data_IF_463291155841
#
_entry.id   IF_463291155841
#
_cell.length_a   1.000
_cell.length_b   1.000
_cell.length_c   1.000
_cell.angle_alpha   90.00
_cell.angle_beta   90.00
_cell.angle_gamma   90.00
#
_symmetry.space_group_name_H-M   'P 1'
#
loop_
_entity.id
_entity.type
_entity.pdbx_description
1 polymer ?
#
# COMPACT_ATOMS: atom_id res chain seq x y z
N UNK A 1 32.58 -46.97 10.94
CA UNK A 1 31.25 -47.12 11.21
C UNK A 1 30.24 -47.39 10.16
N UNK A 2 29.56 -48.63 10.43
CA UNK A 2 28.61 -49.21 9.24
C UNK A 2 27.36 -48.38 9.64
N UNK A 3 26.94 -47.14 8.68
CA UNK A 3 25.49 -46.65 8.76
C UNK A 3 24.77 -47.29 7.83
N UNK A 4 24.20 -48.24 9.29
CA UNK A 4 22.44 -49.20 8.79
C UNK A 4 21.97 -48.49 7.28
N UNK A 5 21.42 -49.31 6.15
CA UNK A 5 20.52 -49.29 5.39
C UNK A 5 19.40 -47.93 5.92
N UNK A 6 19.01 -48.36 6.85
CA UNK A 6 17.77 -47.22 7.61
C UNK A 6 18.41 -45.82 7.95
N UNK A 7 19.43 -46.04 8.45
CA UNK A 7 20.07 -44.37 8.88
C UNK A 7 20.24 -43.58 7.83
N UNK A 8 20.38 -44.10 6.36
CA UNK A 8 20.74 -43.51 5.41
C UNK A 8 19.55 -43.13 4.68
N UNK A 9 18.71 -43.70 4.96
CA UNK A 9 17.14 -43.18 4.46
C UNK A 9 17.05 -42.48 4.86
N UNK A 10 16.66 -42.50 6.68
CA UNK A 10 16.25 -41.41 7.33
C UNK A 10 16.94 -40.21 7.42
N UNK A 11 18.30 -40.36 7.26
CA UNK A 11 19.03 -38.85 6.78
C UNK A 11 18.62 -38.41 5.29
N UNK A 12 18.65 -39.03 4.37
CA UNK A 12 17.75 -38.49 2.84
C UNK A 12 16.73 -37.96 3.25
N UNK A 13 15.50 -38.77 3.99
CA UNK A 13 14.06 -38.20 4.28
C UNK A 13 14.48 -36.37 4.80
N UNK A 14 15.17 -37.13 5.87
CA UNK A 14 15.30 -35.57 6.86
C UNK A 14 16.31 -34.53 5.66
N UNK A 15 17.21 -34.84 5.08
CA UNK A 15 17.96 -33.49 3.81
C UNK A 15 16.79 -32.89 2.95
N UNK A 16 15.90 -34.05 2.85
CA UNK A 16 14.45 -33.36 1.32
C UNK A 16 14.01 -32.65 2.60
N UNK A 17 13.24 -33.03 3.10
CA UNK A 17 12.33 -32.19 4.72
C UNK A 17 13.37 -30.55 4.51
N UNK A 18 14.39 -30.75 5.04
CA UNK A 18 14.69 -29.43 5.53
C UNK A 18 15.24 -28.51 4.08
N UNK A 19 15.57 -28.94 2.92
CA UNK A 19 15.40 -28.24 1.82
C UNK A 19 14.22 -28.07 1.36
N UNK A 20 12.90 -28.55 2.11
CA UNK A 20 11.48 -28.14 1.13
C UNK A 20 11.30 -27.24 1.95
N UNK A 21 11.50 -26.93 3.51
CA UNK A 21 11.75 -26.28 4.60
C UNK A 21 11.79 -24.80 4.13
N UNK A 22 13.38 -24.89 3.87
CA UNK A 22 14.56 -23.62 3.46
C UNK A 22 13.71 -22.98 2.43
N UNK A 23 13.54 -23.95 1.18
CA UNK A 23 12.58 -23.25 0.07
C UNK A 23 11.48 -22.84 -0.01
N UNK A 24 10.76 -23.05 1.24
CA UNK A 24 9.26 -22.41 1.78
C UNK A 24 9.98 -21.09 2.22
N UNK A 25 10.76 -21.04 3.21
CA UNK A 25 11.44 -19.86 4.01
C UNK A 25 11.69 -18.54 2.52
N UNK A 26 12.60 -19.29 2.23
CA UNK A 26 12.82 -18.49 0.96
C UNK A 26 11.38 -18.02 -0.01
N UNK A 27 10.89 -18.44 -0.53
CA UNK A 27 10.03 -18.25 -1.19
C UNK A 27 8.83 -17.22 -0.10
N UNK A 28 8.74 -17.66 1.16
CA UNK A 28 8.44 -16.44 2.11
C UNK A 28 8.81 -15.45 2.31
N UNK A 29 10.44 -15.07 2.32
CA UNK A 29 10.97 -14.15 2.54
C UNK A 29 11.20 -13.03 1.64
N UNK A 30 10.90 -13.30 0.05
CA UNK A 30 11.63 -12.76 -1.23
C UNK A 30 10.09 -12.14 -1.87
N UNK A 31 8.93 -13.32 -1.38
CA UNK A 31 8.05 -13.38 -2.73
C UNK A 31 7.00 -12.77 -2.09
N UNK A 32 6.67 -13.26 -0.72
CA UNK A 32 4.97 -13.25 -0.16
C UNK A 32 5.26 -12.82 1.41
N UNK A 33 4.58 -11.55 1.74
CA UNK A 33 3.84 -11.35 3.17
C UNK A 33 2.69 -11.75 4.05
N UNK A 34 3.07 -11.69 5.06
CA UNK A 34 1.35 -12.26 5.47
C UNK A 34 1.17 -11.03 6.83
N UNK A 35 0.16 -10.31 6.56
CA UNK A 35 -0.49 -8.85 7.36
C UNK A 35 -1.66 -9.67 8.34
N UNK A 36 -2.11 -9.07 9.48
CA UNK A 36 -3.30 -9.44 10.08
C UNK A 36 -4.05 -7.68 10.23
N UNK A 37 -4.75 -7.77 9.94
CA UNK A 37 -6.15 -6.92 10.40
C UNK A 37 -6.24 -7.14 11.25
N UNK A 38 -5.89 -5.84 12.10
CA UNK A 38 -5.81 -5.30 13.66
C UNK A 38 -7.05 -4.79 13.78
N UNK A 39 -7.79 -3.89 13.38
CA UNK A 39 -8.79 -3.66 13.82
C UNK A 39 -10.13 -3.85 13.36
N UNK A 40 -11.21 -3.97 13.95
CA UNK A 40 -12.41 -4.44 13.20
C UNK A 40 -13.21 -3.07 12.77
N UNK A 41 -14.07 -3.97 11.91
CA UNK A 41 -14.21 -2.37 10.65
C UNK A 41 -15.76 -3.74 10.32
N UNK A 42 -17.16 -2.56 11.04
CA UNK A 42 -18.15 -3.64 10.95
C UNK A 42 -18.46 -3.86 9.38
N UNK A 43 -18.32 -3.28 8.46
CA UNK A 43 -18.63 -3.16 6.99
C UNK A 43 -17.03 -3.16 5.87
N UNK A 44 -16.32 -3.35 6.32
CA UNK A 44 -14.91 -3.65 5.29
C UNK A 44 -15.16 -4.65 4.81
N UNK A 45 -14.19 -5.46 3.40
CA UNK A 45 -13.85 -6.15 2.87
C UNK A 45 -12.92 -7.24 3.72
N UNK A 46 -12.04 -6.57 4.52
CA UNK A 46 -11.23 -7.40 5.54
C UNK A 46 -12.18 -6.83 6.92
N UNK A 47 -11.93 -8.12 7.88
CA UNK A 47 -12.11 -8.19 9.37
C UNK A 47 -11.04 -8.11 10.55
N UNK A 48 -11.52 -8.15 11.41
CA UNK A 48 -10.01 -8.08 12.28
C UNK A 48 -9.97 -9.39 12.62
N UNK A 49 -8.78 -9.84 12.64
CA UNK A 49 -7.84 -11.20 12.21
C UNK A 49 -8.02 -11.76 11.39
N UNK A 50 -8.16 -11.31 10.29
CA UNK A 50 -7.77 -11.82 8.78
C UNK A 50 -6.46 -11.59 8.59
N UNK A 51 -5.96 -12.78 8.11
CA UNK A 51 -4.60 -12.71 7.30
C UNK A 51 -4.56 -12.84 6.11
N UNK A 52 -3.74 -11.93 5.63
CA UNK A 52 -3.83 -11.44 4.31
C UNK A 52 -2.32 -11.83 3.71
N UNK A 53 -2.17 -12.37 2.38
CA UNK A 53 -1.47 -13.01 1.93
C UNK A 53 -1.21 -11.85 0.68
N UNK A 54 0.03 -11.08 0.76
CA UNK A 54 0.46 -9.95 0.15
C UNK A 54 1.78 -10.69 -0.92
N UNK A 55 1.70 -10.50 -2.12
CA UNK A 55 2.48 -10.43 -3.06
C UNK A 55 3.55 -9.20 -2.92
N UNK A 56 4.83 -9.35 -2.95
CA UNK A 56 5.72 -8.76 -2.95
C UNK A 56 6.18 -8.12 -4.19
N UNK A 57 5.68 -9.25 -4.78
CA UNK A 57 6.63 -8.99 -6.33
C UNK A 57 5.23 -8.29 -8.06
N UNK A 58 4.35 -8.39 -7.39
CA UNK A 58 3.42 -8.33 -8.37
C UNK A 58 3.30 -6.75 -9.02
N UNK A 59 4.14 -6.14 -8.19
CA UNK A 59 4.51 -4.76 -8.79
C UNK A 59 5.99 -4.14 -8.99
N UNK A 60 6.39 -5.64 -9.14
CA UNK A 60 8.30 -5.38 -9.21
C UNK A 60 8.90 -5.92 -7.95
N UNK A 61 9.93 -6.21 -8.17
CA UNK A 61 10.59 -6.74 -6.60
C UNK A 61 11.47 -5.23 -5.74
N UNK A 62 10.72 -4.93 -4.74
CA UNK A 62 11.32 -4.24 -4.03
C UNK A 62 12.81 -4.78 -3.30
N UNK A 63 13.67 -3.58 -3.39
CA UNK A 63 15.41 -4.01 -3.12
C UNK A 63 14.88 -3.78 -1.56
N UNK A 64 15.82 -5.48 -0.79
CA UNK A 64 16.00 -5.17 0.46
C UNK A 64 16.37 -3.41 1.52
N UNK A 65 16.13 -2.76 2.17
CA UNK A 65 16.98 -2.19 2.79
C UNK A 65 16.79 -0.88 2.20
N UNK A 66 16.07 0.20 1.28
CA UNK A 66 15.76 1.23 0.57
C UNK A 66 16.14 1.76 0.82
N UNK A 67 16.58 2.37 2.41
CA UNK A 67 17.55 3.43 3.04
C UNK A 67 18.97 3.61 2.37
N UNK A 68 19.14 2.51 2.16
CA UNK A 68 20.68 2.56 1.74
C UNK A 68 20.98 2.18 0.35
N UNK A 69 19.70 1.87 -0.37
CA UNK A 69 19.86 1.76 -1.47
C UNK A 69 19.62 3.06 -2.97
N UNK A 70 19.22 3.51 -2.06
CA UNK A 70 18.05 4.70 -3.20
C UNK A 70 16.73 4.42 -3.25
N UNK A 71 15.97 4.01 -2.88
CA UNK A 71 14.89 3.45 -3.10
C UNK A 71 14.82 2.57 -4.23
N UNK A 72 14.61 1.21 -4.70
CA UNK A 72 14.86 0.65 -6.50
C UNK A 72 13.68 -0.33 -6.72
N UNK A 73 12.69 -0.31 -7.95
CA UNK A 73 12.26 -1.69 -8.02
C UNK A 73 12.55 -2.24 -9.17
N UNK A 74 12.94 -3.45 -9.33
CA UNK A 74 13.48 -4.19 -10.33
C UNK A 74 11.95 -4.85 -11.15
N UNK A 75 11.94 -4.76 -12.20
CA UNK A 75 11.31 -5.25 -13.08
C UNK A 75 9.90 -3.96 -13.19
N UNK A 76 8.75 -4.59 -14.36
CA UNK A 76 8.05 -3.64 -14.69
C UNK A 76 6.81 -4.00 -13.40
N UNK A 77 5.96 -3.73 -13.29
CA UNK A 77 4.79 -3.90 -12.61
C UNK A 77 4.20 -2.75 -11.62
N UNK A 78 3.19 -1.85 -12.30
CA UNK A 78 2.23 -0.74 -11.42
C UNK A 78 0.80 -1.73 -11.02
N UNK A 79 0.42 -0.97 -9.91
CA UNK A 79 -0.49 -1.25 -9.12
C UNK A 79 -1.51 -0.91 -10.85
N UNK A 80 -2.72 -1.70 -10.33
CA UNK A 80 -3.93 -1.40 -11.56
C UNK A 80 -5.20 -1.15 -11.01
N UNK A 81 -5.96 -0.15 -11.39
CA UNK A 81 -7.20 0.26 -10.39
C UNK A 81 -8.13 -0.62 -9.95
N UNK A 82 -8.25 -0.73 -8.51
CA UNK A 82 -9.04 -1.79 -8.02
C UNK A 82 -8.16 -2.83 -7.28
N UNK A 83 -7.08 -2.45 -7.45
CA UNK A 83 -6.27 -3.79 -6.58
C UNK A 83 -6.15 -2.66 -5.14
N UNK A 84 -6.34 -4.10 -4.33
CA UNK A 84 -6.23 -4.43 -2.92
C UNK A 84 -4.27 -4.06 -2.57
N UNK A 85 -3.86 -2.91 -2.53
CA UNK A 85 -2.79 -2.53 -1.94
C UNK A 85 -2.52 -3.03 -0.54
N UNK A 86 -1.18 -3.30 -0.36
CA UNK A 86 -0.16 -3.22 1.61
C UNK A 86 0.82 -2.46 0.48
N UNK A 87 0.64 -1.11 1.68
CA UNK A 87 1.67 -0.02 1.52
C UNK A 87 1.89 0.82 3.24
N UNK A 88 3.42 0.98 3.38
CA UNK A 88 3.04 1.87 4.16
C UNK A 88 2.65 3.49 4.45
N UNK A 89 2.47 3.06 5.86
CA UNK A 89 1.73 4.77 6.40
C UNK A 89 2.11 5.79 5.57
N UNK A 90 2.01 7.12 4.81
CA UNK A 90 2.74 7.75 3.85
C UNK A 90 2.82 8.95 5.10
N UNK A 91 1.95 9.62 6.03
CA UNK A 91 2.04 10.28 6.89
C UNK A 91 2.86 10.20 8.42
N UNK A 92 3.65 8.98 8.53
CA UNK A 92 4.33 8.94 9.30
C UNK A 92 5.61 9.43 9.19
N UNK A 93 6.03 10.60 9.87
CA UNK A 93 7.73 11.05 9.57
C UNK A 93 8.52 10.65 10.82
N UNK A 94 8.36 9.92 11.68
CA UNK A 94 8.80 9.73 13.12
C UNK A 94 9.82 7.78 12.50
N UNK A 95 9.67 7.29 11.65
CA UNK A 95 9.88 5.94 11.79
C UNK A 95 10.19 6.35 9.95
N UNK A 96 11.65 5.18 9.88
CA UNK A 96 11.84 4.73 8.63
C UNK A 96 10.86 3.77 7.54
N UNK A 97 10.57 4.32 6.28
CA UNK A 97 9.49 4.04 5.62
C UNK A 97 9.14 2.07 5.42
N UNK A 98 9.94 1.38 6.08
CA UNK A 98 10.61 0.05 6.10
C UNK A 98 9.28 -0.70 7.55
N UNK A 99 9.23 0.41 8.71
CA UNK A 99 9.20 -0.11 10.12
C UNK A 99 7.76 1.02 10.55
N UNK A 100 7.73 1.88 8.95
CA UNK A 100 5.59 2.31 9.28
C UNK A 100 4.85 1.11 9.51
N UNK A 101 3.53 1.50 10.20
CA UNK A 101 2.35 1.01 10.02
C UNK A 101 1.78 0.60 8.91
N UNK A 102 1.56 -0.93 8.30
CA UNK A 102 1.33 -0.95 7.06
C UNK A 102 -0.31 -0.87 6.90
N UNK A 103 -0.49 -0.40 5.80
CA UNK A 103 -1.97 -0.04 5.38
C UNK A 103 -2.57 -0.75 4.79
N UNK A 104 -3.92 -0.77 4.08
CA UNK A 104 -4.56 -1.83 3.12
C UNK A 104 -5.79 -0.77 2.48
N UNK A 105 -5.61 -0.63 1.50
CA UNK A 105 -6.55 0.14 0.30
C UNK A 105 -6.68 0.29 -1.29
N UNK A 106 -7.68 -0.07 -1.36
CA UNK A 106 -8.27 0.07 -3.02
C UNK A 106 -7.27 0.95 -3.84
N UNK A 107 -6.47 0.62 -4.67
CA UNK A 107 -6.16 1.86 -5.63
C UNK A 107 -7.37 2.59 -6.64
N UNK A 108 -7.68 3.61 -6.55
CA UNK A 108 -8.78 4.18 -7.62
C UNK A 108 -8.21 4.95 -8.31
N UNK A 109 -6.66 5.55 -8.22
CA UNK A 109 -6.13 6.51 -9.52
C UNK A 109 -4.73 6.25 -9.08
N UNK A 110 -4.35 5.83 -10.37
CA UNK A 110 -2.88 5.91 -10.94
C UNK A 110 -2.48 7.02 -11.24
N UNK A 111 -1.06 6.90 -11.20
CA UNK A 111 -0.13 8.23 -11.74
C UNK A 111 -0.60 8.76 -12.54
N UNK A 112 -0.99 10.23 -12.98
CA UNK A 112 -1.01 11.12 -14.23
C UNK A 112 -2.86 11.01 -14.28
N UNK A 113 -3.63 10.27 -13.41
CA UNK A 113 -5.04 10.47 -13.38
C UNK A 113 -5.63 11.54 -12.78
N UNK A 114 -7.05 11.42 -13.04
CA UNK A 114 -7.92 12.92 -12.28
C UNK A 114 -9.06 11.84 -11.45
N UNK A 115 -8.54 12.37 -9.90
CA UNK A 115 -10.06 12.06 -9.23
C UNK A 115 -10.35 13.35 -9.15
N UNK A 116 -12.07 13.15 -8.88
CA UNK A 116 -13.39 13.92 -8.52
C UNK A 116 -13.11 14.03 -7.14
N UNK A 117 -13.39 14.92 -5.88
CA UNK A 117 -12.92 15.28 -4.98
C UNK A 117 -13.84 16.75 -4.60
N UNK A 118 -15.26 16.30 -3.32
CA UNK A 118 -15.74 17.23 -2.96
C UNK A 118 -14.82 18.33 -2.37
N UNK A 119 -15.13 19.42 -1.06
CA UNK A 119 -14.37 20.35 -0.61
C UNK A 119 -14.56 19.45 0.77
N UNK A 120 -15.49 18.61 0.77
CA UNK A 120 -15.31 17.68 2.34
C UNK A 120 -14.29 16.21 2.21
N UNK A 121 -13.50 16.44 0.78
CA UNK A 121 -12.69 15.05 0.57
C UNK A 121 -13.37 14.31 -0.04
N UNK A 122 -14.63 14.23 0.07
CA UNK A 122 -15.19 12.69 -0.69
C UNK A 122 -15.04 12.43 -2.07
N UNK A 123 -15.00 11.40 -2.39
CA UNK A 123 -14.51 10.88 -3.60
C UNK A 123 -16.16 11.09 -4.22
N UNK A 124 -15.99 11.33 -5.61
CA UNK A 124 -17.30 11.66 -6.73
C UNK A 124 -17.12 10.95 -7.81
N UNK A 125 -17.55 10.00 -8.35
CA UNK A 125 -17.50 9.23 -8.78
C UNK A 125 -18.04 9.95 -10.70
N UNK A 126 -18.86 10.82 -10.29
CA UNK A 126 -18.58 11.96 -12.07
C UNK A 126 -18.30 12.89 -11.17
N UNK A 127 -18.01 13.86 -12.18
CA UNK A 127 -17.89 14.91 -12.32
C UNK A 127 -19.34 15.99 -11.78
N UNK A 128 -19.10 16.50 -11.01
CA UNK A 128 -20.49 17.37 -10.23
C UNK A 128 -20.25 18.93 -10.00
N UNK A 129 -21.33 19.57 -9.54
CA UNK A 129 -20.89 21.07 -9.55
C UNK A 129 -20.05 21.09 -8.35
N UNK A 130 -20.12 20.15 -7.44
CA UNK A 130 -19.65 20.60 -6.14
C UNK A 130 -18.10 19.19 -6.19
N UNK A 131 -17.73 19.50 -7.23
CA UNK A 131 -16.68 18.11 -7.32
C UNK A 131 -15.40 18.92 -7.98
N UNK A 132 -14.29 18.88 -7.63
CA UNK A 132 -12.93 19.48 -8.18
C UNK A 132 -12.34 18.59 -8.72
N UNK A 133 -11.36 18.56 -9.92
CA UNK A 133 -10.28 17.56 -10.12
C UNK A 133 -8.72 18.19 -9.85
N UNK A 134 -8.57 16.66 -9.07
CA UNK A 134 -6.99 16.48 -8.60
C UNK A 134 -6.64 15.45 -9.47
N UNK A 135 -5.66 16.09 -10.04
CA UNK A 135 -4.39 15.14 -11.04
C UNK A 135 -3.35 14.42 -9.86
N UNK A 136 -3.37 13.07 -9.86
CA UNK A 136 -2.67 12.61 -9.24
C UNK A 136 -1.07 11.91 -9.83
N UNK A 137 -0.65 13.15 -8.98
CA UNK A 137 1.22 12.95 -9.60
C UNK A 137 1.79 11.86 -10.17
N UNK A 138 2.27 12.34 -11.78
CA UNK A 138 3.32 11.13 -12.01
C UNK A 138 4.33 11.92 -12.06
N UNK A 139 5.44 10.98 -12.05
CA UNK A 139 6.69 11.29 -12.13
C UNK A 139 7.18 12.13 -13.25
N UNK A 140 8.21 13.27 -13.23
CA UNK A 140 8.38 13.53 -14.08
C UNK A 140 6.97 14.65 -14.97
N UNK A 141 6.28 14.47 -14.37
CA UNK A 141 4.74 15.74 -14.87
C UNK A 141 4.58 16.81 -14.29
N UNK A 142 4.55 17.34 -14.68
CA UNK A 142 3.74 18.88 -14.41
C UNK A 142 2.32 18.68 -13.49
N UNK A 143 2.19 18.75 -12.82
CA UNK A 143 0.86 18.74 -11.29
C UNK A 143 0.34 20.86 -11.33
N UNK A 144 -0.62 20.98 -12.05
CA UNK A 144 -0.28 22.74 -11.81
C UNK A 144 -0.77 23.14 -10.66
N UNK A 145 -0.46 24.36 -10.15
CA UNK A 145 -1.12 24.08 -8.57
C UNK A 145 -2.34 25.46 -9.16
N UNK A 146 -3.15 25.09 -8.07
CA UNK A 146 -4.56 25.94 -7.69
C UNK A 146 -4.73 25.93 -5.79
N UNK A 147 -5.58 26.64 -5.79
CA UNK A 147 -5.95 26.83 -4.51
C UNK A 147 -6.56 25.74 -4.35
N UNK A 148 -7.57 25.32 -4.94
CA UNK A 148 -7.98 24.01 -4.52
C UNK A 148 -7.06 22.86 -4.10
N UNK A 149 -5.81 22.87 -4.71
CA UNK A 149 -4.91 21.98 -4.57
C UNK A 149 -3.80 22.17 -3.97
N UNK A 150 -3.71 23.29 -3.58
CA UNK A 150 -2.62 23.85 -2.61
C UNK A 150 -2.34 23.15 -1.58
N UNK A 151 -3.20 22.97 -0.89
CA UNK A 151 -3.17 22.46 0.62
C UNK A 151 -2.58 20.72 0.16
N UNK A 152 -2.91 19.91 -0.59
CA UNK A 152 -2.64 18.48 -0.45
C UNK A 152 -1.60 18.38 -1.09
N UNK A 153 -1.34 19.38 -2.52
CA UNK A 153 0.20 19.34 -3.04
C UNK A 153 1.51 19.88 -1.88
N UNK A 154 1.38 21.52 -1.47
CA UNK A 154 2.22 21.38 -0.23
C UNK A 154 2.29 20.23 0.91
N UNK A 155 1.28 19.71 1.52
CA UNK A 155 1.39 18.12 2.21
C UNK A 155 2.51 17.14 1.68
N UNK A 156 1.82 17.27 0.66
CA UNK A 156 2.70 15.82 -0.34
C UNK A 156 4.09 16.37 -0.24
N UNK A 157 4.36 17.50 -0.90
CA UNK A 157 6.21 17.74 -1.26
C UNK A 157 6.63 17.76 0.48
N UNK A 158 6.09 18.20 1.41
CA UNK A 158 6.79 18.32 2.33
C UNK A 158 6.84 17.02 3.13
N UNK A 159 6.04 15.87 2.82
CA UNK A 159 6.26 14.49 3.80
C UNK A 159 6.92 13.87 3.00
N UNK A 160 6.78 13.99 1.18
CA UNK A 160 7.64 12.63 0.01
C UNK A 160 8.82 13.48 -1.00
N UNK A 161 8.79 14.93 -0.96
CA UNK A 161 10.02 15.48 -2.24
C UNK A 161 10.95 15.91 -1.04
N UNK A 162 11.73 15.69 -0.10
CA UNK A 162 12.73 15.90 0.24
C UNK A 162 13.66 17.07 -0.19
N UNK A 163 13.76 17.61 -1.14
CA UNK A 163 14.78 17.97 -2.13
C UNK A 163 14.08 19.45 -2.01
N UNK A 164 12.67 19.76 -1.31
CA UNK A 164 11.73 20.81 -1.46
C UNK A 164 11.30 21.57 -0.37
N UNK A 165 11.00 22.75 0.11
CA UNK A 165 10.01 23.14 1.17
C UNK A 165 8.95 23.94 0.54
N UNK A 166 7.71 23.30 0.82
CA UNK A 166 6.54 23.98 0.51
C UNK A 166 6.12 24.39 1.54
N UNK A 167 5.34 25.94 1.45
CA UNK A 167 4.76 26.84 2.57
C UNK A 167 3.45 27.38 1.75
N UNK A 168 2.55 27.20 2.68
CA UNK A 168 1.42 27.82 2.01
C UNK A 168 1.01 29.54 2.87
N UNK A 169 1.16 30.26 2.05
CA UNK A 169 0.61 31.48 2.57
C UNK A 169 -0.42 32.27 2.30
N UNK A 170 -1.60 32.09 3.19
CA UNK A 170 -3.30 31.88 2.99
C UNK A 170 -3.83 31.19 1.52
N UNK A 171 -3.91 31.45 0.67
CA UNK A 171 -4.20 30.42 -0.76
C UNK A 171 -3.10 30.31 -1.65
N UNK A 172 -2.08 30.97 -1.29
CA UNK A 172 -1.04 30.52 -2.46
C UNK A 172 0.07 29.48 -1.39
N UNK A 173 0.91 28.63 -2.73
CA UNK A 173 1.52 28.07 -2.53
C UNK A 173 3.06 28.65 -3.02
N UNK A 174 4.04 28.47 -1.69
CA UNK A 174 5.25 28.70 -1.96
C UNK A 174 6.14 27.56 -2.33
N UNK A 175 7.27 27.54 -2.97
CA UNK A 175 7.56 26.62 -3.41
C UNK A 175 9.07 26.80 -3.47
N UNK A 176 10.13 26.48 -2.05
CA UNK A 176 11.45 26.91 -2.17
C UNK A 176 11.70 28.64 -1.99
N UNK A 177 10.77 28.77 -1.52
CA UNK A 177 10.24 30.55 -1.20
C UNK A 177 9.69 31.59 -2.36
N UNK A 178 9.46 30.49 -3.63
CA UNK A 178 9.11 31.12 -4.71
C UNK A 178 7.95 30.60 -5.04
N UNK A 179 6.68 31.68 -5.94
CA UNK A 179 5.23 31.52 -6.34
C UNK A 179 5.67 30.42 -7.79
N UNK A 180 5.08 29.70 -8.02
CA UNK A 180 4.60 28.71 -8.73
C UNK A 180 3.08 28.21 -9.37
N UNK A 181 3.32 28.23 -10.52
CA UNK A 181 2.06 27.90 -10.82
C UNK A 181 2.12 26.16 -11.47
N UNK A 182 3.12 25.48 -11.28
CA UNK A 182 2.98 24.10 -11.47
C UNK A 182 4.16 23.77 -10.55
N UNK A 183 4.06 22.13 -9.85
CA UNK A 183 5.61 21.77 -9.93
C UNK A 183 5.73 20.24 -9.96
N UNK A 184 6.65 19.47 -10.47
CA UNK A 184 7.00 18.40 -10.94
C UNK A 184 7.65 17.42 -9.52
N UNK A 185 6.83 15.75 -9.69
CA UNK A 185 7.01 15.31 -8.71
C UNK A 185 8.33 14.33 -9.01
N UNK A 186 9.36 14.10 -7.96
CA UNK A 186 10.37 13.10 -8.59
C UNK A 186 9.86 11.64 -8.36
N UNK A 187 8.71 11.00 -8.22
CA UNK A 187 8.41 9.46 -8.26
C UNK A 187 6.66 9.96 -8.60
N UNK A 188 6.23 8.29 -8.89
CA UNK A 188 4.98 8.29 -8.67
C UNK A 188 4.09 7.96 -7.52
N UNK A 189 2.86 8.67 -7.64
CA UNK A 189 1.46 8.84 -6.57
C UNK A 189 0.39 7.92 -7.10
N UNK A 190 -0.24 7.63 -5.71
CA UNK A 190 -1.41 7.11 -6.24
C UNK A 190 -2.43 7.61 -5.40
N UNK A 191 -3.81 7.65 -5.91
CA UNK A 191 -4.88 7.59 -4.33
C UNK A 191 -5.42 6.21 -4.20
N UNK A 192 -5.35 6.31 -3.11
CA UNK A 192 -6.11 4.82 -2.35
C UNK A 192 -7.89 5.12 -1.59
N UNK A 193 -8.63 4.28 -1.81
CA UNK A 193 -9.49 4.42 -1.45
C UNK A 193 -10.21 3.08 -0.36
N UNK A 194 -10.79 3.33 1.04
CA UNK A 194 -11.14 2.10 1.95
C UNK A 194 -12.13 1.60 1.32
N UNK A 195 -12.76 1.70 0.48
CA UNK A 195 -13.96 1.51 -0.50
C UNK A 195 -15.34 2.07 -0.17
N UNK A 196 -15.67 3.15 1.55
CA UNK A 196 -16.59 3.33 2.04
C UNK A 196 -16.12 4.52 2.81
N UNK A 197 -17.49 5.71 2.04
CA UNK A 197 -17.30 7.10 2.07
C UNK A 197 -17.16 7.50 3.52
N UNK A 198 -17.55 7.06 4.15
CA UNK A 198 -17.83 6.76 5.67
C UNK A 198 -16.71 6.25 6.72
N UNK A 199 -15.93 5.80 5.67
CA UNK A 199 -14.40 4.94 6.36
C UNK A 199 -13.24 5.79 5.79
N UNK A 200 -12.44 6.62 6.39
CA UNK A 200 -11.62 7.17 6.31
C UNK A 200 -9.89 6.79 6.04
N UNK A 201 -9.78 5.93 6.45
CA UNK A 201 -8.89 5.12 6.36
C UNK A 201 -8.00 5.28 5.32
N UNK A 202 -7.90 6.41 4.21
CA UNK A 202 -7.51 5.93 2.82
C UNK A 202 -7.11 7.64 2.56
N UNK A 203 -6.53 7.69 1.24
CA UNK A 203 -6.07 8.77 0.77
C UNK A 203 -6.53 10.67 1.13
N UNK A 204 -8.03 10.51 1.60
CA UNK A 204 -8.71 11.65 1.92
C UNK A 204 -7.84 12.17 3.68
N UNK A 205 -7.45 10.95 4.53
CA UNK A 205 -7.12 11.53 5.85
C UNK A 205 -5.68 11.51 5.48
N UNK A 206 -4.86 10.78 4.86
CA UNK A 206 -3.21 10.88 4.78
C UNK A 206 -2.80 11.52 3.30
N UNK A 207 -3.62 11.75 2.66
CA UNK A 207 -3.20 12.08 1.37
C UNK A 207 -2.72 11.17 0.15
N UNK A 208 -1.63 11.09 -0.57
CA UNK A 208 -1.29 10.54 -1.46
C UNK A 208 -0.51 9.56 -1.00
N UNK A 209 -0.41 8.36 -1.50
CA UNK A 209 0.45 7.00 -1.35
C UNK A 209 1.36 7.07 -2.41
N UNK A 210 2.87 8.02 -1.56
CA UNK A 210 3.75 7.99 -2.96
C UNK A 210 4.61 6.13 -3.47
N UNK A 211 4.70 5.69 -4.72
CA UNK A 211 5.52 4.50 -4.98
C UNK A 211 6.16 3.64 -4.12
N UNK A 212 7.15 4.71 -3.44
CA UNK A 212 8.17 4.02 -2.59
C UNK A 212 7.28 3.68 -1.23
N UNK A 213 6.20 3.60 -0.90
CA UNK A 213 5.43 3.32 0.21
C UNK A 213 4.74 1.88 -0.19
N UNK A 214 4.59 1.47 -1.28
CA UNK A 214 4.11 0.06 -1.85
C UNK A 214 4.64 -0.83 -1.36
N UNK A 215 3.79 -1.87 -0.67
CA UNK A 215 4.65 -2.84 -0.40
C UNK A 215 4.30 -3.98 -1.61
N UNK A 216 2.97 -4.64 -1.52
CA UNK A 216 2.63 -5.20 -2.97
C UNK A 216 1.12 -5.34 -2.64
N UNK A 217 0.93 -6.23 -3.66
CA UNK A 217 -0.76 -6.54 -3.77
C UNK A 217 -1.32 -7.74 -2.66
N UNK A 218 -2.45 -7.01 -2.11
CA UNK A 218 -3.34 -8.44 -1.62
C UNK A 218 -4.05 -9.42 -2.25
N UNK A 219 -3.52 -10.63 -2.42
CA UNK A 219 -3.88 -11.85 -2.99
C UNK A 219 -5.40 -12.44 -2.43
N UNK A 220 -5.31 -12.93 -1.46
CA UNK A 220 -6.32 -13.25 -1.11
C UNK A 220 -6.41 -13.20 0.84
N UNK A 221 -7.45 -13.74 1.39
CA UNK A 221 -7.87 -13.90 3.17
C UNK A 221 -6.99 -15.59 2.81
N UNK A 222 -5.66 -15.83 3.77
CA UNK A 222 -5.48 -17.04 3.46
C UNK A 222 -6.18 -17.66 4.83
N UNK A 223 -6.38 -17.18 5.91
CA UNK A 223 -6.72 -17.45 7.01
C UNK A 223 -7.68 -16.30 7.92
N UNK A 224 -8.54 -17.01 8.64
CA UNK A 224 -9.35 -15.62 9.36
C UNK A 224 -9.94 -16.20 10.52
N UNK A 225 -9.62 -15.58 11.65
CA UNK A 225 -9.27 -15.95 12.77
C UNK A 225 -10.60 -14.88 13.88
N UNK A 226 -11.38 -15.12 14.79
CA UNK A 226 -12.42 -14.52 15.47
C UNK A 226 -10.91 -13.59 16.43
N UNK A 227 -10.55 -12.36 16.99
CA UNK A 227 -10.02 -12.02 17.76
C UNK A 227 -10.83 -12.27 19.71
N UNK A 228 -10.32 -12.81 20.86
CA UNK A 228 -11.22 -12.85 21.96
C UNK A 228 -11.88 -14.26 22.08
N UNK A 229 -12.28 -15.15 20.99
CA UNK A 229 -13.04 -16.02 20.83
C UNK A 229 -11.97 -17.51 21.55
N UNK A 230 -12.47 -18.55 21.90
CA UNK A 230 -11.67 -19.64 22.20
C UNK A 230 -11.53 -20.49 21.22
N UNK A 231 -10.60 -21.45 20.66
CA UNK A 231 -10.07 -22.00 19.94
C UNK A 231 -10.84 -22.45 18.79
N UNK A 232 -11.68 -23.63 19.73
CA UNK A 232 -12.68 -24.07 18.95
C UNK A 232 -13.94 -23.58 18.24
N UNK A 233 -14.26 -22.11 18.66
CA UNK A 233 -14.52 -21.33 17.89
C UNK A 233 -14.11 -20.19 17.41
N UNK A 234 -13.09 -19.76 17.35
CA UNK A 234 -12.39 -18.85 16.61
C UNK A 234 -12.43 -18.77 14.77
N UNK A 235 -12.37 -19.77 14.25
CA UNK A 235 -11.65 -20.42 12.86
C UNK A 235 -13.52 -19.60 12.17
N UNK A 236 -12.92 -18.46 11.23
CA UNK A 236 -14.01 -18.30 10.28
C UNK A 236 -13.43 -18.58 9.02
N UNK A 237 -14.16 -19.91 8.54
CA UNK A 237 -13.63 -20.93 7.49
C UNK A 237 -14.31 -20.52 6.30
N UNK A 238 -15.63 -19.60 6.28
CA UNK A 238 -15.79 -19.00 4.95
C UNK A 238 -15.31 -18.06 4.47
N UNK A 239 -14.36 -17.46 5.11
CA UNK A 239 -13.49 -16.54 4.54
C UNK A 239 -12.07 -17.10 3.93
N UNK A 240 -11.89 -18.12 4.32
CA UNK A 240 -10.49 -19.10 3.66
C UNK A 240 -10.55 -18.97 2.12
N UNK A 241 -9.11 -18.31 2.05
CA UNK A 241 -8.62 -18.74 0.48
C UNK A 241 -9.77 -17.30 -0.18
N UNK A 242 -10.86 -16.49 0.18
CA UNK A 242 -11.25 -15.22 -0.53
C UNK A 242 -10.14 -14.86 -1.17
N UNK A 243 -10.62 -14.18 -2.27
CA UNK A 243 -9.90 -13.39 -3.25
C UNK A 243 -10.74 -12.24 -2.61
N UNK A 244 -9.75 -10.45 -2.66
CA UNK A 244 -10.91 -9.48 -2.39
C UNK A 244 -11.53 -8.97 -3.12
N UNK A 245 -12.67 -8.53 -3.27
CA UNK A 245 -13.83 -7.91 -4.14
C UNK A 245 -12.96 -6.76 -4.98
N UNK A 246 -13.16 -6.31 -6.31
CA UNK A 246 -12.59 -4.87 -6.88
C UNK A 246 -14.00 -4.55 -6.80
N UNK A 247 -14.33 -3.49 -6.23
CA UNK A 247 -15.01 -1.98 -5.42
C UNK A 247 -15.70 -1.25 -7.03
N UNK A 248 -14.20 -1.29 -7.86
CA UNK A 248 -14.74 -0.35 -8.64
C UNK A 248 -14.85 -1.27 -9.93
N UNK A 249 -14.91 -2.67 -10.13
CA UNK A 249 -15.84 -3.34 -11.47
C UNK A 249 -17.07 -3.54 -11.33
#
# INVERSE_FOLDING_TARGET
MHISGRTREILRTLAVFLAACLVLCLIRLFFFSLYTVSSPRPTAEFQAGDRLLVSRTSYGVRLPFPEYTNYRRLGSGMPERGDWMAFNMPYDSLNEISNRTVCMAQCLALPGDTVWLTKDMKVSRRQSKDSYPFVVPAKGRRVSITKWNARLVCNTINLHEPCHCAELKGDTLLIDGHTTNYVVFTQDYFWVFSGMQSNTDDSRSYGLVPQNHIIGKVMLILYSVKPGEPVYRRIRADRFFKTPQNSLK
#
